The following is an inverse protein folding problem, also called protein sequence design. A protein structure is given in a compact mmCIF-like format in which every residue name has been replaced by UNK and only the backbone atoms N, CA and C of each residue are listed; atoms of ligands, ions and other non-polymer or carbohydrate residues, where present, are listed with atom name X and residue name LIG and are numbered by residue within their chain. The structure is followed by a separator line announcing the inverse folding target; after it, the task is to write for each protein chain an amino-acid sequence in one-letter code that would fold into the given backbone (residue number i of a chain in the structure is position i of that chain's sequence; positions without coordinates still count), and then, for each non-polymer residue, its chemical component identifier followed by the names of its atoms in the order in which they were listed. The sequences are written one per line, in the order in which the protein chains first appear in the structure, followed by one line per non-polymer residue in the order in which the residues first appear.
data_IF_962237127498
#
_entry.id   IF_962237127498
#
_cell.length_a   1.000
_cell.length_b   1.000
_cell.length_c   1.000
_cell.angle_alpha   90.00
_cell.angle_beta   90.00
_cell.angle_gamma   90.00
#
_symmetry.space_group_name_H-M   'P 1'
#
loop_
_entity.id
_entity.type
_entity.pdbx_description
1 polymer ?
#
# COMPACT_ATOMS: atom_id res chain seq x y z
N UNK A 1 -0.57 -22.56 9.92
CA UNK A 1 -1.89 -22.32 8.98
C UNK A 1 -2.19 -20.41 9.26
N UNK A 2 -1.44 -20.66 7.34
CA UNK A 2 -1.30 -19.22 7.17
C UNK A 2 -2.69 -18.86 6.48
N UNK A 3 -3.80 -18.39 7.18
CA UNK A 3 -4.65 -17.77 6.73
C UNK A 3 -4.67 -17.09 5.58
N UNK A 4 -4.93 -17.08 4.65
CA UNK A 4 -4.75 -16.22 3.12
C UNK A 4 -6.27 -15.03 3.60
N UNK A 5 -5.74 -13.69 3.24
CA UNK A 5 -6.17 -12.59 3.13
C UNK A 5 -7.34 -12.35 2.59
N UNK A 6 -8.83 -12.37 2.63
CA UNK A 6 -9.66 -12.68 2.01
C UNK A 6 -9.46 -10.47 1.22
N UNK A 7 -8.87 -10.07 0.50
CA UNK A 7 -9.04 -8.39 0.17
C UNK A 7 -8.19 -8.01 -0.55
N UNK A 8 -7.39 -6.92 -0.57
CA UNK A 8 -6.34 -6.63 -1.66
C UNK A 8 -5.28 -6.25 -0.66
N UNK A 9 -4.48 -7.11 -1.33
CA UNK A 9 -2.54 -6.86 -0.69
C UNK A 9 -2.08 -5.60 -1.55
N UNK A 10 -1.85 -4.49 -0.52
CA UNK A 10 -1.18 -3.01 -1.14
C UNK A 10 0.20 -3.39 -0.78
N UNK A 11 1.41 -2.73 -1.93
CA UNK A 11 2.90 -2.21 -0.71
C UNK A 11 2.88 -1.04 -1.01
N UNK A 12 3.30 -0.03 -0.31
CA UNK A 12 3.86 1.09 -0.98
C UNK A 12 5.72 1.28 -0.35
N UNK A 13 6.35 1.15 -1.21
CA UNK A 13 7.60 1.38 -1.62
C UNK A 13 8.30 2.51 -2.47
N UNK A 14 9.59 3.04 -2.24
CA UNK A 14 10.37 3.95 -3.21
C UNK A 14 10.92 3.84 -4.28
N UNK A 15 11.69 2.31 -4.06
CA UNK A 15 11.93 1.30 -5.02
C UNK A 15 11.22 1.65 -6.79
N UNK A 16 12.19 1.36 -7.62
CA UNK A 16 11.41 1.65 -9.12
C UNK A 16 11.08 0.85 -9.93
N UNK A 17 10.06 1.14 -10.80
CA UNK A 17 9.33 0.66 -11.43
C UNK A 17 7.87 1.18 -11.09
N UNK A 18 7.01 0.42 -12.20
CA UNK A 18 5.37 1.24 -12.16
C UNK A 18 5.04 0.74 -10.80
N UNK A 19 4.09 2.06 -10.24
CA UNK A 19 3.10 1.70 -9.16
C UNK A 19 2.04 2.52 -9.65
N UNK A 20 0.66 2.17 -8.66
CA UNK A 20 -0.52 2.56 -8.67
C UNK A 20 -0.44 3.28 -8.26
N UNK A 21 -1.68 4.38 -8.58
CA UNK A 21 -2.14 5.52 -7.32
C UNK A 21 -2.59 4.45 -6.35
N UNK A 22 -2.85 4.72 -5.00
CA UNK A 22 -3.50 4.13 -4.22
C UNK A 22 -5.16 4.24 -4.27
N UNK A 23 -5.14 5.65 -4.80
CA UNK A 23 -6.94 5.80 -5.15
C UNK A 23 -7.41 5.09 -6.01
N UNK A 24 -6.56 4.29 -7.07
CA UNK A 24 -7.41 3.44 -8.78
C UNK A 24 -7.06 2.64 -8.43
N UNK A 25 -6.88 1.85 -6.71
CA UNK A 25 -6.74 0.47 -6.91
C UNK A 25 -7.88 -0.17 -6.03
N UNK A 26 -8.23 0.88 -4.55
CA UNK A 26 -9.31 0.39 -3.95
C UNK A 26 -10.88 0.69 -3.89
N UNK A 27 -11.31 0.03 -4.83
CA UNK A 27 -12.75 0.32 -4.87
C UNK A 27 -13.68 0.51 -3.08
N UNK A 28 -14.92 0.99 -3.27
CA UNK A 28 -15.20 1.62 -1.94
C UNK A 28 -16.13 -0.21 -1.40
N UNK A 29 -15.54 -0.35 -0.35
CA UNK A 29 -16.30 -0.66 0.65
C UNK A 29 -15.08 -2.12 0.42
N UNK A 30 -13.84 -2.56 0.31
CA UNK A 30 -13.06 -3.15 0.50
C UNK A 30 -12.40 -3.30 0.83
N UNK A 31 -12.15 -4.47 1.64
CA UNK A 31 -11.45 -4.65 2.94
C UNK A 31 -9.62 -4.82 2.08
N UNK A 32 -8.55 -4.16 2.70
CA UNK A 32 -7.58 -4.13 2.27
C UNK A 32 -5.96 -4.51 3.24
N UNK A 33 -5.25 -5.17 3.17
CA UNK A 33 -4.14 -4.90 3.61
C UNK A 33 -2.76 -4.38 3.09
N UNK A 34 -1.88 -3.15 3.63
CA UNK A 34 -0.78 -2.46 3.07
C UNK A 34 0.15 -2.51 3.76
N UNK A 35 1.17 -2.85 3.38
CA UNK A 35 2.83 -2.80 3.55
C UNK A 35 3.24 -1.28 3.73
N UNK A 36 3.65 -0.81 4.75
CA UNK A 36 4.80 0.52 4.69
C UNK A 36 6.17 0.25 5.28
N UNK A 37 6.85 0.37 4.24
CA UNK A 37 8.06 0.17 4.80
C UNK A 37 8.62 0.68 5.99
N UNK A 38 10.07 0.52 6.40
CA UNK A 38 10.19 1.16 7.61
C UNK A 38 11.27 2.35 6.93
N UNK A 39 11.82 2.89 8.14
CA UNK A 39 12.72 4.31 7.84
C UNK A 39 13.84 4.08 6.76
N UNK A 40 14.36 2.79 6.28
CA UNK A 40 15.18 2.55 5.42
C UNK A 40 14.27 1.95 4.15
N UNK A 41 13.19 2.02 4.07
CA UNK A 41 12.10 1.68 3.30
C UNK A 41 12.36 -0.26 2.94
N UNK A 42 11.97 -0.94 2.40
CA UNK A 42 11.97 -1.88 2.08
C UNK A 42 13.07 -2.28 1.07
N UNK A 43 13.74 -3.43 0.69
CA UNK A 43 15.20 -3.88 0.19
C UNK A 43 14.35 -4.46 -1.32
N UNK A 44 14.87 -4.72 -2.35
CA UNK A 44 14.00 -4.64 -3.45
C UNK A 44 13.77 -6.22 -3.18
N UNK A 45 14.62 -7.00 -3.16
CA UNK A 45 14.23 -8.51 -2.35
C UNK A 45 12.93 -9.16 -1.76
N UNK A 46 12.44 -7.76 -0.66
CA UNK A 46 11.40 -8.05 0.27
C UNK A 46 9.99 -7.16 -0.95
N UNK A 47 10.39 -6.56 -1.85
CA UNK A 47 9.76 -6.15 -2.70
C UNK A 47 9.00 -6.97 -3.70
N UNK A 48 10.01 -7.45 -4.13
CA UNK A 48 10.01 -8.92 -5.41
C UNK A 48 8.77 -9.75 -4.71
N UNK A 49 9.74 -10.61 -2.76
CA UNK A 49 8.44 -11.13 -1.97
C UNK A 49 6.80 -10.93 -2.09
N UNK A 50 7.18 -9.62 -1.90
CA UNK A 50 5.48 -9.33 -1.41
C UNK A 50 4.78 -9.30 -2.89
N UNK A 51 5.48 -9.18 -4.33
CA UNK A 51 4.49 -8.96 -5.30
C UNK A 51 4.51 -10.72 -5.59
N UNK A 52 5.28 -11.34 -5.14
CA UNK A 52 5.09 -12.72 -5.48
C UNK A 52 3.68 -13.45 -4.47
N UNK A 53 3.67 -12.62 -3.81
CA UNK A 53 2.73 -13.12 -2.49
C UNK A 53 1.22 -12.15 -2.95
N UNK A 54 1.01 -11.31 -4.07
CA UNK A 54 -0.11 -10.98 -4.71
C UNK A 54 -0.08 -9.36 -4.17
N UNK A 55 1.03 -9.05 -3.41
CA UNK A 55 0.79 -7.58 -3.28
C UNK A 55 0.45 -6.60 -4.78
N UNK A 56 0.40 -5.59 -4.55
CA UNK A 56 0.07 -4.83 -5.64
C UNK A 56 0.89 -3.30 -5.15
N UNK A 57 2.20 -2.96 -6.06
CA UNK A 57 2.94 -1.72 -5.64
C UNK A 57 2.44 -0.09 -6.17
N UNK A 58 1.90 0.25 -4.60
CA UNK A 58 1.16 1.43 -5.03
C UNK A 58 2.14 2.67 -4.40
N UNK A 59 2.35 3.62 -5.14
CA UNK A 59 2.43 4.86 -4.55
C UNK A 59 1.56 5.84 -3.91
N UNK A 60 1.75 6.95 -3.00
CA UNK A 60 0.85 7.50 -2.31
C UNK A 60 1.35 9.09 -2.73
N UNK A 61 1.85 9.18 -3.89
CA UNK A 61 1.64 11.06 -4.28
C UNK A 61 3.30 10.79 -5.15
N UNK A 62 3.65 12.41 -4.97
CA UNK A 62 5.24 12.32 -5.63
C UNK A 62 6.57 12.22 -4.63
N UNK A 63 5.89 12.56 -3.39
CA UNK A 63 6.14 13.09 -1.90
C UNK A 63 7.03 11.13 -1.80
N UNK A 64 8.47 11.17 -1.35
CA UNK A 64 8.93 10.41 -0.10
C UNK A 64 8.37 10.53 0.72
N UNK A 65 7.56 9.72 1.32
CA UNK A 65 6.77 10.62 3.12
C UNK A 65 7.97 9.22 3.78
N UNK A 66 7.65 9.37 5.60
CA UNK A 66 8.65 8.62 6.17
C UNK A 66 7.61 7.97 6.90
N UNK A 67 7.71 6.91 7.47
CA UNK A 67 6.98 5.83 7.64
C UNK A 67 5.39 6.13 8.24
N UNK A 68 5.85 7.18 9.61
CA UNK A 68 4.50 7.08 10.28
C UNK A 68 3.62 7.85 9.18
N UNK A 69 4.36 8.91 8.49
CA UNK A 69 3.55 9.96 7.65
C UNK A 69 2.74 9.51 6.81
N UNK A 70 3.25 8.13 5.89
CA UNK A 70 2.97 7.23 4.86
C UNK A 70 1.42 6.38 5.35
N UNK A 71 1.70 5.76 6.68
CA UNK A 71 0.69 5.03 7.19
C UNK A 71 -0.63 6.67 7.42
N UNK A 72 -0.28 7.87 8.03
CA UNK A 72 -1.73 8.62 8.03
C UNK A 72 -1.77 8.97 6.97
N UNK A 73 -1.59 9.28 5.87
CA UNK A 73 -1.91 9.64 4.48
C UNK A 73 -2.59 8.25 4.01
N UNK A 74 -1.99 7.23 4.90
CA UNK A 74 -2.99 5.84 3.75
C UNK A 74 -4.10 6.01 4.79
N UNK A 75 -4.39 5.90 5.62
CA UNK A 75 -5.73 6.24 6.74
C UNK A 75 -6.72 7.46 6.11
N UNK A 76 -6.01 8.58 6.10
CA UNK A 76 -6.59 9.28 5.54
C UNK A 76 -7.13 9.45 4.59
N UNK A 77 -6.30 8.74 3.21
CA UNK A 77 -6.79 8.73 1.67
C UNK A 77 -7.96 7.80 1.63
N UNK A 78 -8.16 6.36 2.59
CA UNK A 78 -8.94 5.81 2.34
C UNK A 78 -10.04 5.85 3.14
N UNK A 79 -9.69 6.67 4.35
CA UNK A 79 -11.33 7.13 4.76
C UNK A 79 -11.96 8.08 3.79
N UNK A 80 -11.49 9.34 3.42
CA UNK A 80 -12.14 9.63 2.34
C UNK A 80 -12.63 9.29 0.94
N UNK A 81 -12.04 8.45 1.09
CA UNK A 81 -12.68 7.31 -0.32
C UNK A 81 -13.74 6.10 -0.23
N UNK A 82 -13.91 5.80 1.23
CA UNK A 82 -15.01 5.13 1.86
C UNK A 82 -16.33 5.76 2.27
N UNK A 83 -15.76 6.90 2.86
CA UNK A 83 -16.64 7.80 3.86
C UNK A 83 -17.93 8.41 2.88
N UNK A 84 -18.92 7.87 3.08
CA UNK A 84 -20.28 8.92 3.02
C UNK A 84 -20.54 10.62 3.78
N UNK A 85 -20.21 11.13 3.16
CA UNK A 85 -20.34 12.53 3.41
C UNK A 85 -20.83 12.64 1.94
#
# INVERSE_FOLDING_TARGET
DQKDFDGIKLIAHCNEGPKHNITSVLPKGCKFLILIGPEGDFSSEEVVLALENGFIPVSLGNSRLRTETAALAVVIATYLLTSEF
#
